data_IF_452895469926
#
_entry.id   IF_452895469926
#
_cell.length_a   1.000
_cell.length_b   1.000
_cell.length_c   1.000
_cell.angle_alpha   90.00
_cell.angle_beta   90.00
_cell.angle_gamma   90.00
#
_symmetry.space_group_name_H-M   'P 1'
#
loop_
_entity.id
_entity.type
_entity.pdbx_description
1 polymer ?
#
# COMPACT_ATOMS: atom_id res chain seq x y z
N UNK A 1 -40.45 -0.39 -17.61
CA UNK A 1 -39.44 0.15 -16.74
C UNK A 1 -39.78 0.62 -15.16
N UNK A 2 -39.46 -0.60 -14.85
CA UNK A 2 -39.35 -0.30 -13.38
C UNK A 2 -39.17 -0.71 -12.30
N UNK A 3 -37.72 -0.32 -11.77
CA UNK A 3 -36.84 -0.84 -10.29
C UNK A 3 -37.57 -1.63 -9.46
N UNK A 4 -37.51 -2.55 -9.10
CA UNK A 4 -36.71 -2.61 -7.88
C UNK A 4 -35.78 -3.79 -7.05
N UNK A 5 -34.77 -2.99 -6.77
CA UNK A 5 -33.74 -4.51 -5.56
C UNK A 5 -34.08 -4.81 -4.81
N UNK A 6 -33.17 -6.18 -4.22
CA UNK A 6 -33.06 -6.19 -3.34
C UNK A 6 -33.65 -7.71 -3.24
N UNK A 7 -32.77 -9.15 -3.57
CA UNK A 7 -32.43 -10.21 -3.05
C UNK A 7 -31.47 -10.64 -2.42
N UNK A 8 -30.98 -10.13 -1.40
CA UNK A 8 -30.05 -10.75 -0.41
C UNK A 8 -30.64 -12.40 -0.08
N UNK A 9 -29.50 -13.57 -1.15
CA UNK A 9 -29.83 -14.61 -0.05
C UNK A 9 -28.45 -15.48 0.26
N UNK A 10 -28.44 -15.02 2.11
CA UNK A 10 -27.31 -15.28 2.58
C UNK A 10 -27.03 -17.20 2.32
N UNK A 11 -26.16 -17.60 1.81
CA UNK A 11 -25.98 -19.02 1.70
C UNK A 11 -24.88 -18.83 2.49
N UNK A 12 -23.96 -19.35 3.30
CA UNK A 12 -22.95 -19.57 3.99
C UNK A 12 -21.74 -20.81 3.29
N UNK A 13 -20.93 -20.11 2.76
CA UNK A 13 -19.35 -21.45 3.04
C UNK A 13 -18.84 -21.39 1.54
N UNK A 14 -17.39 -20.96 1.87
CA UNK A 14 -16.24 -20.84 1.44
C UNK A 14 -15.75 -20.55 0.11
N UNK A 15 -15.30 -19.49 0.43
CA UNK A 15 -14.48 -18.61 -0.68
C UNK A 15 -14.09 -17.16 -1.07
N UNK A 16 -14.00 -16.10 0.18
CA UNK A 16 -14.32 -15.33 0.12
C UNK A 16 -12.33 -14.76 0.12
N UNK A 17 -11.69 -15.50 -0.27
CA UNK A 17 -10.29 -14.98 -0.68
C UNK A 17 -9.65 -14.27 -1.34
N UNK A 18 -10.98 -13.82 -2.16
CA UNK A 18 -9.86 -13.08 -3.65
C UNK A 18 -9.64 -11.80 -3.58
N UNK A 19 -11.21 -10.75 -2.71
CA UNK A 19 -10.54 -9.36 -2.98
C UNK A 19 -9.66 -8.77 -1.47
N UNK A 20 -9.82 -9.33 -0.39
CA UNK A 20 -9.01 -8.46 1.03
C UNK A 20 -7.65 -8.74 0.51
N UNK A 21 -6.91 -9.45 0.39
CA UNK A 21 -4.98 -9.67 0.04
C UNK A 21 -4.80 -8.38 -0.45
N UNK A 22 -5.59 -8.00 -1.46
CA UNK A 22 -5.18 -6.64 -2.80
C UNK A 22 -5.91 -5.43 -2.33
N UNK A 23 -6.64 -5.27 -1.32
CA UNK A 23 -7.30 -4.23 -0.74
C UNK A 23 -6.43 -4.23 0.69
N UNK A 24 -5.81 -5.22 1.21
CA UNK A 24 -5.08 -4.91 2.15
C UNK A 24 -3.65 -4.07 2.42
N UNK A 25 -3.16 -4.49 1.13
CA UNK A 25 -1.83 -4.11 0.56
C UNK A 25 -2.02 -2.84 -0.21
N UNK A 26 -3.43 -2.29 -0.90
CA UNK A 26 -3.48 -0.93 -1.58
C UNK A 26 -3.91 -0.14 0.12
N UNK A 27 -4.39 -0.19 0.67
CA UNK A 27 -4.39 0.29 1.85
C UNK A 27 -3.20 0.88 2.58
N UNK A 28 -2.53 0.16 2.54
CA UNK A 28 -1.02 0.24 3.48
C UNK A 28 0.07 0.88 3.32
N UNK A 29 -0.02 1.73 1.53
CA UNK A 29 0.90 2.68 1.94
C UNK A 29 -0.37 3.67 0.96
N UNK A 30 -0.52 4.60 1.89
CA UNK A 30 -0.89 5.88 1.17
C UNK A 30 -0.32 6.11 -0.16
N UNK A 31 -1.18 6.35 -1.14
CA UNK A 31 -0.18 6.72 -2.65
C UNK A 31 1.02 7.78 -2.32
N UNK A 32 2.00 7.31 -2.90
CA UNK A 32 3.56 7.96 -2.81
C UNK A 32 3.16 9.72 -2.92
N UNK A 33 2.49 10.19 -4.19
CA UNK A 33 2.53 11.34 -4.36
C UNK A 33 1.35 11.88 -3.04
N UNK A 34 0.26 11.19 -2.69
CA UNK A 34 -0.43 12.18 -1.84
C UNK A 34 0.44 11.93 -0.10
N UNK A 35 1.51 11.20 0.52
CA UNK A 35 2.31 11.31 1.03
C UNK A 35 3.16 12.23 0.92
N UNK A 36 3.91 12.09 -0.20
CA UNK A 36 5.04 13.77 -0.88
C UNK A 36 3.78 14.72 -0.22
N UNK A 37 2.94 15.39 -0.56
CA UNK A 37 1.80 16.60 -0.49
C UNK A 37 1.99 16.73 1.08
N UNK A 38 2.07 16.20 2.01
CA UNK A 38 2.03 16.29 3.15
C UNK A 38 3.55 16.41 4.13
N UNK A 39 4.48 16.04 3.30
CA UNK A 39 5.54 15.88 4.04
C UNK A 39 6.47 17.08 3.84
N UNK A 40 6.78 17.66 5.03
CA UNK A 40 6.99 18.75 5.21
C UNK A 40 8.71 19.22 5.21
N UNK A 41 9.37 17.83 5.72
CA UNK A 41 10.59 17.82 6.52
C UNK A 41 11.69 16.76 5.65
N UNK A 42 12.48 17.40 5.11
CA UNK A 42 13.76 16.19 4.29
C UNK A 42 13.47 14.66 5.07
N UNK A 43 13.40 14.81 6.60
CA UNK A 43 13.59 13.37 7.55
C UNK A 43 12.45 12.99 7.66
N UNK A 44 11.72 13.08 6.96
CA UNK A 44 10.07 12.72 7.31
C UNK A 44 10.12 11.69 5.42
N UNK A 45 10.27 12.97 4.92
CA UNK A 45 10.40 12.23 3.26
C UNK A 45 11.09 11.01 3.24
N UNK A 46 12.90 10.69 3.70
CA UNK A 46 13.58 9.75 3.73
C UNK A 46 12.61 8.14 4.57
N UNK A 47 12.03 8.93 6.45
CA UNK A 47 11.56 7.99 6.74
C UNK A 47 10.14 7.50 5.95
N UNK A 48 9.43 7.90 5.09
CA UNK A 48 8.11 7.08 4.36
C UNK A 48 8.99 6.67 2.95
N UNK A 49 10.13 7.11 2.35
CA UNK A 49 10.50 6.43 1.63
C UNK A 49 10.49 5.29 2.07
N UNK A 50 11.37 4.43 3.40
CA UNK A 50 11.76 3.49 4.03
C UNK A 50 10.85 2.68 4.94
N UNK A 51 9.93 3.99 5.33
CA UNK A 51 8.52 3.31 6.06
C UNK A 51 8.05 1.64 5.62
N UNK A 52 8.16 1.57 4.72
CA UNK A 52 7.31 0.06 4.11
C UNK A 52 8.49 -1.25 4.22
N UNK A 53 9.71 -0.29 4.42
CA UNK A 53 10.85 -1.86 4.36
C UNK A 53 10.90 -1.98 5.92
N UNK A 54 10.99 -0.84 6.98
CA UNK A 54 11.88 -1.22 8.44
C UNK A 54 10.02 -1.69 8.91
N UNK A 55 9.09 -1.05 8.56
CA UNK A 55 8.06 -1.43 9.58
C UNK A 55 6.52 -2.60 9.04
N UNK A 56 6.69 -2.53 7.71
CA UNK A 56 5.83 -3.56 6.66
C UNK A 56 6.80 -4.57 6.20
N UNK A 57 7.99 -4.62 6.67
CA UNK A 57 8.92 -6.05 5.77
C UNK A 57 8.60 -6.25 4.26
N UNK A 58 8.33 -4.97 3.48
CA UNK A 58 7.97 -4.62 2.34
C UNK A 58 9.86 -4.72 1.31
N UNK A 59 9.60 -5.56 0.58
CA UNK A 59 11.00 -5.60 -0.33
C UNK A 59 11.11 -3.86 -1.04
N UNK A 60 12.69 -3.72 -0.81
CA UNK A 60 12.83 -2.52 -1.38
C UNK A 60 12.44 -2.29 -3.12
N UNK A 61 12.39 -4.09 -3.62
CA UNK A 61 12.07 -4.28 -5.03
C UNK A 61 10.60 -4.16 -5.32
N UNK A 62 10.01 -4.23 -4.36
CA UNK A 62 8.53 -3.82 -4.16
C UNK A 62 8.35 -2.28 -4.35
N UNK A 63 8.81 -1.21 -2.88
CA UNK A 63 8.62 -0.04 -3.13
C UNK A 63 9.25 1.19 -4.50
N UNK A 64 10.19 0.27 -4.86
CA UNK A 64 10.03 0.99 -6.05
C UNK A 64 9.52 1.45 -7.22
N UNK A 65 8.83 0.52 -7.19
CA UNK A 65 7.25 0.64 -8.32
C UNK A 65 6.46 1.83 -7.62
N UNK A 66 6.80 2.23 -6.48
CA UNK A 66 5.44 3.09 -6.09
C UNK A 66 5.99 4.98 -6.02
N UNK A 67 7.85 4.66 -6.35
CA UNK A 67 8.10 5.78 -5.93
C UNK A 67 9.42 5.89 -6.70
N UNK A 68 9.74 7.03 -7.36
CA UNK A 68 10.92 7.29 -7.85
C UNK A 68 12.74 7.84 -7.13
N UNK A 69 13.17 6.41 -6.59
CA UNK A 69 14.02 6.19 -5.69
C UNK A 69 14.75 4.62 -6.27
N UNK A 70 16.06 4.69 -6.48
CA UNK A 70 16.81 3.62 -7.20
C UNK A 70 16.87 2.42 -5.79
N UNK A 71 16.48 1.21 -6.19
CA UNK A 71 16.25 -0.10 -5.04
C UNK A 71 17.91 -0.37 -4.16
N UNK A 72 18.72 -0.07 -4.82
CA UNK A 72 19.83 -0.14 -4.18
C UNK A 72 19.80 1.41 -3.50
N UNK A 73 19.18 2.18 -3.37
CA UNK A 73 19.63 4.03 -2.37
C UNK A 73 18.52 3.12 -0.82
N UNK A 74 17.10 3.06 -1.57
CA UNK A 74 16.23 2.28 -0.57
C UNK A 74 16.87 1.46 0.21
N UNK A 75 17.24 0.34 0.01
CA UNK A 75 17.76 -0.84 0.95
C UNK A 75 19.16 -0.17 1.72
N UNK A 76 20.08 0.35 1.07
CA UNK A 76 20.93 1.20 2.20
C UNK A 76 20.17 1.79 3.29
N UNK A 77 19.51 2.66 2.86
CA UNK A 77 18.73 3.94 3.47
C UNK A 77 17.67 3.35 4.78
N UNK A 78 17.74 1.77 4.56
CA UNK A 78 16.90 1.23 5.54
C UNK A 78 17.32 0.35 6.61
N UNK A 79 19.00 0.19 6.05
CA UNK A 79 19.80 -0.48 6.97
C UNK A 79 20.73 0.38 7.66
N UNK A 80 20.63 1.94 7.43
CA UNK A 80 21.78 2.77 7.96
C UNK A 80 20.40 3.31 9.39
#
# INVERSE_FOLDING_TARGET
>A
MGTLEASIVLSEGRGDAWTETQSSRAHRAEEWASIKQWTLWPEQELYEQIRPLVLFHETAGERVKEIDVPQRTLARKADE
#
